data_IF_068887013602
#
_entry.id   IF_068887013602
#
_cell.length_a   1.000
_cell.length_b   1.000
_cell.length_c   1.000
_cell.angle_alpha   90.00
_cell.angle_beta   90.00
_cell.angle_gamma   90.00
#
_symmetry.space_group_name_H-M   'P 1'
#
loop_
_entity.id
_entity.type
_entity.pdbx_description
1 polymer ?
#
# COMPACT_ATOMS: atom_id res chain seq x y z
N UNK A 1 12.09 3.20 7.84
CA UNK A 1 12.37 3.70 9.19
C UNK A 1 13.25 2.63 9.52
N UNK A 2 13.00 1.71 9.65
CA UNK A 2 13.90 0.63 10.89
C UNK A 2 15.28 0.24 10.14
N UNK A 3 15.58 0.78 8.99
CA UNK A 3 16.94 0.33 8.33
C UNK A 3 18.01 1.94 9.01
N UNK A 4 17.12 3.01 8.92
CA UNK A 4 17.70 4.09 9.55
C UNK A 4 17.97 4.14 10.94
N UNK A 5 17.22 3.30 11.75
CA UNK A 5 16.82 2.83 12.94
C UNK A 5 18.17 2.09 13.42
N UNK A 6 18.25 0.64 12.43
CA UNK A 6 19.57 -0.07 12.87
C UNK A 6 20.93 0.57 12.32
N UNK A 7 20.99 1.32 11.10
CA UNK A 7 22.00 2.02 10.75
C UNK A 7 22.84 2.95 12.38
N UNK A 8 21.85 3.89 12.49
CA UNK A 8 21.73 4.94 13.68
C UNK A 8 22.83 3.98 14.98
N UNK A 9 22.00 2.90 15.17
CA UNK A 9 22.22 1.69 16.56
C UNK A 9 23.47 1.14 16.49
N UNK A 10 23.44 0.46 15.17
CA UNK A 10 24.26 -0.38 15.18
C UNK A 10 25.24 -0.11 13.65
N UNK A 11 26.12 0.71 13.66
CA UNK A 11 26.77 1.35 12.44
C UNK A 11 27.77 0.05 11.73
N UNK A 12 27.29 -0.20 10.41
CA UNK A 12 28.07 -1.45 9.19
C UNK A 12 26.87 -2.35 10.03
N UNK A 13 26.02 -2.70 10.51
CA UNK A 13 25.28 -4.08 10.02
C UNK A 13 23.96 -3.42 9.52
N UNK A 14 23.97 -4.39 8.23
CA UNK A 14 22.76 -4.40 7.40
C UNK A 14 21.53 -5.08 8.00
N UNK A 15 20.33 -4.41 7.90
CA UNK A 15 19.39 -4.96 8.24
C UNK A 15 18.71 -6.15 7.87
N UNK A 16 18.39 -7.09 8.62
CA UNK A 16 17.89 -8.54 7.56
C UNK A 16 17.01 -8.32 6.61
N UNK A 17 17.01 -8.55 5.70
CA UNK A 17 15.26 -8.42 4.29
C UNK A 17 15.04 -9.94 4.68
N UNK A 18 14.14 -10.60 5.10
CA UNK A 18 13.23 -11.67 4.82
C UNK A 18 12.89 -11.84 3.63
N UNK A 19 12.84 -13.22 3.18
CA UNK A 19 12.05 -13.12 2.00
C UNK A 19 10.87 -13.31 2.02
N UNK A 20 10.19 -12.58 0.83
CA UNK A 20 8.42 -12.08 0.83
C UNK A 20 7.98 -13.98 0.66
N UNK A 21 7.28 -13.69 1.68
CA UNK A 21 6.32 -15.37 1.12
C UNK A 21 5.45 -15.07 -0.06
N UNK A 22 4.82 -16.60 -0.40
CA UNK A 22 3.86 -16.12 -1.37
C UNK A 22 2.86 -15.52 -1.25
N UNK A 23 1.88 -14.82 -1.74
CA UNK A 23 1.10 -14.06 -2.04
C UNK A 23 0.04 -15.09 -1.39
N UNK A 24 -1.00 -15.30 -0.49
CA UNK A 24 -1.75 -15.52 0.87
C UNK A 24 -3.13 -15.17 1.23
N UNK A 25 -3.93 -16.03 0.93
CA UNK A 25 -5.37 -15.86 1.44
C UNK A 25 -5.32 -15.98 2.68
N UNK A 26 -5.73 -14.93 4.03
CA UNK A 26 -5.70 -15.41 5.86
C UNK A 26 -7.34 -15.57 5.40
N UNK A 27 -7.88 -14.95 4.74
CA UNK A 27 -9.50 -15.12 4.86
C UNK A 27 -10.22 -15.31 3.66
N UNK A 28 -11.31 -15.48 3.85
CA UNK A 28 -11.79 -15.39 2.19
C UNK A 28 -12.28 -14.14 1.89
N UNK A 29 -12.08 -12.90 2.71
CA UNK A 29 -12.25 -11.36 2.20
C UNK A 29 -10.91 -10.63 2.67
N UNK A 30 -9.75 -11.53 2.96
CA UNK A 30 -8.35 -10.99 3.06
C UNK A 30 -7.14 -11.49 2.56
N UNK A 31 -6.39 -10.85 2.13
CA UNK A 31 -5.07 -11.42 1.56
C UNK A 31 -4.13 -10.56 1.20
N UNK A 32 -2.63 -10.92 2.00
CA UNK A 32 -1.72 -10.10 2.10
C UNK A 32 -0.52 -10.48 0.67
N UNK A 33 -0.37 -9.59 0.12
CA UNK A 33 0.84 -9.63 -0.81
C UNK A 33 1.94 -8.89 0.00
N UNK A 34 3.32 -9.40 -0.06
CA UNK A 34 4.64 -8.90 0.43
C UNK A 34 5.55 -8.57 -0.33
N UNK A 35 6.71 -8.27 0.08
CA UNK A 35 8.03 -7.49 -0.39
C UNK A 35 8.99 -8.06 1.02
N UNK A 36 8.43 -8.91 1.69
CA UNK A 36 9.28 -9.73 2.96
C UNK A 36 9.44 -8.63 4.17
N UNK A 37 9.40 -7.54 3.83
CA UNK A 37 9.74 -5.94 5.24
C UNK A 37 8.17 -5.59 5.69
N UNK A 38 7.86 -5.34 4.14
CA UNK A 38 6.46 -4.36 4.21
C UNK A 38 4.95 -5.45 3.13
N UNK A 39 4.25 -5.22 3.75
CA UNK A 39 3.22 -5.86 2.99
C UNK A 39 1.89 -4.76 2.68
N UNK A 40 1.40 -5.20 1.88
CA UNK A 40 0.23 -5.05 1.10
C UNK A 40 -1.33 -5.57 1.74
N UNK A 41 -2.15 -5.47 2.15
CA UNK A 41 -2.96 -6.41 2.09
C UNK A 41 -4.39 -5.79 1.26
N UNK A 42 -4.66 -6.82 0.80
CA UNK A 42 -5.97 -6.71 -0.16
C UNK A 42 -7.06 -7.29 0.50
N UNK A 43 -8.34 -6.29 0.25
CA UNK A 43 -9.03 -6.58 1.00
C UNK A 43 -10.80 -5.95 -0.22
N UNK A 44 -11.68 -6.95 0.01
CA UNK A 44 -12.77 -6.82 -0.86
C UNK A 44 -13.86 -6.00 -0.70
N UNK A 45 -14.22 -4.61 -0.81
CA UNK A 45 -15.41 -4.27 -0.27
C UNK A 45 -16.31 -4.10 -1.21
N UNK A 46 -16.83 -5.76 -1.24
CA UNK A 46 -18.09 -6.22 -2.61
C UNK A 46 -17.88 -5.81 -4.27
N UNK A 47 -17.84 -5.02 -4.74
CA UNK A 47 -17.42 -4.54 -5.78
C UNK A 47 -16.21 -3.83 -6.20
N UNK A 48 -15.18 -4.36 -5.57
CA UNK A 48 -13.87 -4.07 -6.05
C UNK A 48 -13.04 -3.97 -5.01
N UNK A 49 -11.71 -3.60 -5.21
CA UNK A 49 -10.73 -3.94 -3.80
C UNK A 49 -10.19 -3.10 -3.16
N UNK A 50 -9.96 -2.67 -2.27
CA UNK A 50 -9.57 -1.59 -1.13
C UNK A 50 -7.68 -2.66 -0.43
N UNK A 51 -6.86 -1.70 -1.14
CA UNK A 51 -5.63 -1.94 -0.73
C UNK A 51 -5.25 -1.26 0.21
N UNK A 52 -4.77 -1.98 1.41
CA UNK A 52 -4.09 -1.26 2.53
C UNK A 52 -2.78 -1.03 2.19
N UNK A 53 -2.10 0.01 2.20
CA UNK A 53 -0.61 0.36 1.85
C UNK A 53 -0.48 -0.07 0.14
N UNK A 54 1.01 0.20 -0.29
CA UNK A 54 0.91 0.04 -1.52
C UNK A 54 2.94 -0.16 -1.73
N UNK A 55 3.25 -1.27 -0.86
CA UNK A 55 4.81 -1.41 -0.31
C UNK A 55 5.99 -0.37 -0.74
N UNK A 56 7.14 -0.32 -1.28
CA UNK A 56 7.98 0.52 -1.34
C UNK A 56 8.65 1.72 -2.35
N UNK A 57 7.80 0.62 -3.25
CA UNK A 57 8.05 1.96 -5.15
C UNK A 57 6.99 1.08 -6.09
N UNK A 58 6.78 1.78 -7.10
CA UNK A 58 6.17 1.13 -8.19
C UNK A 58 6.78 -0.17 -8.79
N UNK A 59 7.83 -0.54 -8.98
CA UNK A 59 8.27 -1.55 -9.23
C UNK A 59 7.77 -2.78 -8.16
N UNK A 60 8.00 -2.56 -6.78
CA UNK A 60 7.07 -3.21 -5.89
C UNK A 60 5.39 -3.81 -6.06
N UNK A 61 4.85 -2.50 -6.66
CA UNK A 61 3.34 -2.66 -7.18
C UNK A 61 3.14 -3.45 -8.32
N UNK A 62 4.28 -3.62 -9.33
CA UNK A 62 4.11 -3.76 -10.89
C UNK A 62 4.21 -5.85 -10.39
N UNK A 63 5.19 -5.90 -9.84
CA UNK A 63 5.77 -7.33 -9.33
C UNK A 63 5.67 -7.90 -8.39
N UNK A 64 4.98 -7.63 -7.09
CA UNK A 64 4.42 -8.19 -6.42
C UNK A 64 3.16 -7.94 -6.35
N UNK A 65 2.77 -6.80 -6.17
CA UNK A 65 0.96 -6.33 -5.78
C UNK A 65 0.08 -7.42 -7.50
N UNK A 66 0.37 -6.95 -8.22
CA UNK A 66 -0.52 -6.91 -9.33
C UNK A 66 -0.32 -8.41 -9.50
N UNK A 67 0.79 -9.27 -9.74
CA UNK A 67 1.06 -10.67 -9.90
C UNK A 67 0.50 -11.87 -8.95
N UNK A 68 0.48 -10.99 -7.55
CA UNK A 68 -0.27 -11.86 -6.18
C UNK A 68 -1.25 -11.54 -6.56
N UNK A 69 -2.04 -10.50 -6.75
CA UNK A 69 -3.86 -10.12 -6.95
C UNK A 69 -4.16 -11.67 -7.94
N UNK A 70 -3.14 -11.15 -9.06
CA UNK A 70 -3.63 -12.35 -10.39
C UNK A 70 -3.28 -13.78 -9.84
N UNK A 71 -2.57 -14.12 -9.00
CA UNK A 71 -2.08 -15.69 -8.44
C UNK A 71 -3.20 -15.68 -7.56
N UNK A 72 -3.86 -15.15 -6.33
CA UNK A 72 -4.97 -15.44 -5.90
C UNK A 72 -6.29 -15.29 -6.89
N UNK A 73 -6.38 -15.01 -7.85
CA UNK A 73 -8.08 -15.37 -8.64
C UNK A 73 -8.43 -13.16 -8.98
N UNK A 74 -7.36 -12.60 -8.18
CA UNK A 74 -8.43 -11.30 -8.32
C UNK A 74 -7.83 -10.68 -9.78
N UNK A 75 -8.85 -9.57 -10.05
CA UNK A 75 -8.49 -8.85 -11.11
C UNK A 75 -7.91 -7.06 -10.84
N UNK A 76 -6.53 -6.79 -10.77
CA UNK A 76 -6.00 -5.96 -10.15
C UNK A 76 -6.61 -4.70 -11.15
N UNK A 77 -7.52 -4.78 -12.10
CA UNK A 77 -8.39 -3.38 -12.07
C UNK A 77 -9.13 -3.03 -11.34
N UNK A 78 -9.49 -4.32 -10.05
CA UNK A 78 -10.91 -4.02 -9.46
C UNK A 78 -10.09 -2.95 -8.19
N UNK A 79 -9.16 -2.90 -7.96
CA UNK A 79 -8.34 -1.89 -7.02
C UNK A 79 -8.75 -0.30 -7.00
N UNK A 80 -10.13 -0.23 -6.26
CA UNK A 80 -10.62 0.91 -5.95
C UNK A 80 -9.98 2.35 -5.35
N UNK A 81 -9.56 1.92 -4.56
CA UNK A 81 -8.63 2.40 -3.05
C UNK A 81 -7.83 2.07 -2.65
N UNK A 82 -6.80 2.85 -2.20
CA UNK A 82 -5.29 2.62 -1.42
C UNK A 82 -5.18 3.66 -0.56
N UNK A 83 -5.78 2.59 0.67
CA UNK A 83 -5.39 3.36 2.25
C UNK A 83 -4.18 3.00 3.10
N UNK A 84 -3.47 4.14 2.91
CA UNK A 84 -2.00 3.97 3.47
C UNK A 84 -2.17 4.35 4.89
N UNK A 85 -1.26 3.78 5.73
CA UNK A 85 -1.26 3.44 7.05
C UNK A 85 -0.90 4.27 7.67
N UNK A 86 0.56 5.00 6.99
CA UNK A 86 1.28 6.02 7.44
C UNK A 86 2.47 6.87 5.90
N UNK A 87 2.44 7.80 6.65
CA UNK A 87 3.59 8.51 5.27
C UNK A 87 4.48 8.53 5.66
N UNK A 88 5.36 7.45 6.29
CA UNK A 88 6.48 6.55 5.60
C UNK A 88 7.10 5.92 3.95
N UNK A 89 7.85 6.81 3.15
CA UNK A 89 7.95 5.81 1.74
C UNK A 89 7.92 4.22 1.62
N UNK A 90 8.42 3.26 2.72
CA UNK A 90 8.01 2.11 2.34
C UNK A 90 6.58 1.71 2.34
N UNK A 91 5.67 2.38 2.40
CA UNK A 91 4.30 2.28 2.71
C UNK A 91 3.60 2.76 1.76
N UNK A 92 3.83 3.82 0.98
CA UNK A 92 2.89 4.26 -0.60
C UNK A 92 3.72 4.20 -1.78
N UNK A 93 4.96 3.97 -2.04
CA UNK A 93 6.14 3.66 -3.14
C UNK A 93 4.88 3.26 -4.30
N UNK A 94 4.03 2.12 -4.77
CA UNK A 94 3.55 1.70 -5.63
C UNK A 94 1.99 2.93 -5.18
N UNK A 95 1.50 3.39 -4.79
CA UNK A 95 0.29 4.04 -4.47
C UNK A 95 -0.21 5.22 -6.24
N UNK A 96 0.56 5.68 -6.80
CA UNK A 96 0.41 6.80 -7.52
C UNK A 96 0.47 5.82 -8.89
N UNK A 97 1.66 5.40 -9.02
CA UNK A 97 1.28 4.10 -10.43
C UNK A 97 -0.31 3.05 -10.13
N UNK A 98 -0.64 2.68 -9.35
CA UNK A 98 -2.21 2.42 -9.09
C UNK A 98 -3.36 3.24 -9.47
N UNK A 99 -2.86 4.67 -8.79
CA UNK A 99 -3.97 5.62 -8.89
C UNK A 99 -3.87 6.04 -10.79
N UNK A 100 -3.13 6.04 -10.93
CA UNK A 100 -2.98 6.50 -12.43
C UNK A 100 -3.28 5.63 -13.45
N UNK A 101 -2.95 4.13 -13.09
CA UNK A 101 -3.55 2.90 -14.09
C UNK A 101 -5.03 2.80 -13.85
N UNK A 102 -5.26 2.63 -12.93
CA UNK A 102 -6.71 1.92 -12.48
C UNK A 102 -7.79 3.13 -11.75
N UNK A 103 -7.07 4.47 -11.88
CA UNK A 103 -8.21 5.78 -11.52
C UNK A 103 -8.26 4.86 -9.56
N UNK A 104 -7.43 4.58 -9.01
CA UNK A 104 -7.70 4.49 -7.98
C UNK A 104 -7.77 5.97 -7.19
N UNK A 105 -8.47 5.60 -5.80
CA UNK A 105 -7.98 6.88 -4.81
C UNK A 105 -7.36 6.58 -3.51
N UNK A 106 -6.36 7.35 -3.52
CA UNK A 106 -5.31 7.10 -2.54
C UNK A 106 -5.72 8.41 -1.30
N UNK A 107 -5.90 7.30 0.18
CA UNK A 107 -6.46 7.93 1.07
C UNK A 107 -5.42 7.77 2.61
N UNK A 108 -5.14 8.91 3.38
CA UNK A 108 -4.29 8.94 4.19
C UNK A 108 -5.08 10.11 5.45
N UNK A 109 -4.47 9.78 6.41
CA UNK A 109 -4.46 10.84 7.20
C UNK A 109 -4.11 12.33 7.38
N UNK A 110 -4.44 13.39 7.33
CA UNK A 110 -3.84 14.66 6.88
C UNK A 110 -2.28 14.67 7.52
N UNK A 111 -2.32 14.10 8.75
CA UNK A 111 -0.96 13.94 8.99
C UNK A 111 0.18 13.16 8.45
N UNK A 112 -0.26 11.96 7.89
CA UNK A 112 1.00 11.83 6.92
C UNK A 112 1.18 12.02 5.91
N UNK A 113 0.01 12.64 4.83
CA UNK A 113 -0.06 13.77 4.10
C UNK A 113 1.31 15.01 4.56
N UNK A 114 0.92 15.65 5.44
CA UNK A 114 2.16 16.67 5.91
C UNK A 114 3.54 16.02 5.85
N UNK A 115 3.69 14.98 6.63
CA UNK A 115 5.09 14.51 6.46
C UNK A 115 5.31 14.01 5.05
N UNK A 116 4.52 13.50 4.06
CA UNK A 116 4.96 13.41 2.83
C UNK A 116 5.58 14.67 2.29
N UNK A 117 4.78 15.69 2.55
CA UNK A 117 4.80 17.03 1.95
C UNK A 117 6.59 18.09 2.64
N UNK A 118 6.65 16.96 3.91
CA UNK A 118 7.81 17.67 4.71
C UNK A 118 8.79 17.12 4.06
N UNK A 119 8.87 15.93 3.75
CA UNK A 119 10.11 14.83 3.03
C UNK A 119 10.20 14.80 1.63
N UNK A 120 9.38 14.89 0.82
CA UNK A 120 9.45 14.79 -0.52
C UNK A 120 9.89 13.78 -0.97
N UNK A 121 9.47 12.79 -1.03
CA UNK A 121 9.70 11.45 -1.54
C UNK A 121 9.54 11.45 -3.09
N UNK A 122 10.95 10.33 -3.59
CA UNK A 122 10.79 10.25 -5.05
C UNK A 122 8.96 9.95 -5.69
N UNK A 123 9.04 8.83 -4.99
CA UNK A 123 7.56 8.30 -5.51
C UNK A 123 6.03 8.33 -4.64
N UNK A 124 6.34 9.67 -4.00
CA UNK A 124 4.94 10.46 -3.24
C UNK A 124 3.84 10.47 -4.16
N UNK A 125 2.65 9.67 -3.56
CA UNK A 125 1.51 10.06 -4.15
C UNK A 125 0.81 11.90 -4.13
N UNK A 126 0.31 11.86 -5.51
CA UNK A 126 -0.85 13.30 -4.91
C UNK A 126 -1.66 13.18 -3.90
N UNK A 127 -1.92 14.03 -2.89
CA UNK A 127 -2.21 14.19 -1.62
C UNK A 127 -3.86 14.30 -2.85
N UNK A 128 -5.21 13.37 -2.53
CA UNK A 128 -6.29 13.10 -2.93
C UNK A 128 -7.34 13.09 -2.23
N UNK A 129 -7.08 12.02 -0.37
CA UNK A 129 -8.20 12.08 -0.17
C UNK A 129 -7.90 12.34 1.21
N UNK A 130 -8.72 12.68 2.27
CA UNK A 130 -8.20 12.75 3.71
C UNK A 130 -8.89 11.82 4.24
N UNK A 131 -8.78 10.61 5.15
CA UNK A 131 -9.20 9.81 6.25
C UNK A 131 -9.84 10.67 7.88
N UNK A 132 -10.57 10.75 8.07
CA UNK A 132 -11.07 11.24 9.45
C UNK A 132 -11.63 10.54 10.23
N UNK A 133 -11.23 10.70 11.23
CA UNK A 133 -11.93 9.67 12.84
C UNK A 133 -13.59 9.16 12.14
N UNK A 134 -13.81 8.15 12.94
CA UNK A 134 -15.20 8.00 12.41
C UNK A 134 -15.85 7.75 11.00
N UNK A 135 -14.72 7.90 9.73
CA UNK A 135 -15.28 7.83 8.44
C UNK A 135 -15.20 6.03 7.84
N UNK A 136 -16.43 5.91 7.47
CA UNK A 136 -16.61 4.65 7.00
C UNK A 136 -16.42 4.85 5.24
N UNK A 137 -15.54 4.06 4.61
CA UNK A 137 -15.30 3.52 3.30
C UNK A 137 -16.12 2.63 3.02
N UNK A 138 -17.46 3.09 2.83
CA UNK A 138 -19.06 2.59 2.15
C UNK A 138 -19.11 1.87 0.43
N UNK A 139 -19.45 0.68 0.11
CA UNK A 139 -20.31 1.30 -1.33
C UNK A 139 -20.61 2.22 -1.68
N UNK A 140 -20.28 2.90 -2.54
CA UNK A 140 -21.25 3.67 -3.89
C UNK A 140 -22.45 2.72 -3.95
N UNK A 141 -23.22 2.98 -3.84
CA UNK A 141 -24.65 2.44 -4.56
C UNK A 141 -24.69 3.08 -5.77
N UNK A 142 -24.27 2.19 -7.14
CA UNK A 142 -24.24 2.74 -8.20
C UNK A 142 -25.75 2.08 -8.41
N UNK A 143 -26.96 2.99 -8.44
CA UNK A 143 -28.03 2.67 -8.89
C UNK A 143 -28.15 3.10 -10.13
#
# INVERSE_FOLDING_TARGET
>A
MLCALVTALTPGATAPHPPAPAPLKLFDDLAVLSAGRVSATAVPPGDGIALIDALTSPADAEHVILPGLRTLGADPAAIKYIVVTQGHYDHFGGAQLLADRYGARVLMRPAGWDLIARTAPADAPARDLDILDGQRLTRPCWT
#
